data_IF_931070975317
#
_entry.id   IF_931070975317
#
_cell.length_a   1.000
_cell.length_b   1.000
_cell.length_c   1.000
_cell.angle_alpha   90.00
_cell.angle_beta   90.00
_cell.angle_gamma   90.00
#
_symmetry.space_group_name_H-M   'P 1'
#
loop_
_entity.id
_entity.type
_entity.pdbx_description
1 polymer ?
#
# COMPACT_ATOMS: atom_id res chain seq x y z
N UNK A 1 -48.42 -12.50 10.32
CA UNK A 1 -47.85 -12.44 8.81
C UNK A 1 -47.64 -10.56 8.18
N UNK A 2 -46.54 -10.26 9.08
CA UNK A 2 -45.52 -8.94 8.10
C UNK A 2 -44.18 -9.84 7.38
N UNK A 3 -44.28 -9.83 6.53
CA UNK A 3 -42.92 -10.64 5.64
C UNK A 3 -42.15 -8.87 5.71
N UNK A 4 -41.16 -8.65 6.17
CA UNK A 4 -40.59 -7.64 5.80
C UNK A 4 -39.49 -7.45 4.52
N UNK A 5 -40.04 -7.29 3.52
CA UNK A 5 -39.30 -6.24 2.60
C UNK A 5 -38.07 -6.03 2.85
N UNK A 6 -36.78 -6.42 3.29
CA UNK A 6 -35.30 -6.00 2.87
C UNK A 6 -34.24 -6.93 2.42
N UNK A 7 -34.65 -7.57 0.91
CA UNK A 7 -33.55 -8.11 0.33
C UNK A 7 -33.74 -8.15 -0.73
N UNK A 8 -32.75 -7.50 -1.48
CA UNK A 8 -32.68 -7.49 -3.40
C UNK A 8 -32.37 -5.87 -3.31
N UNK A 9 -31.30 -5.22 -3.22
CA UNK A 9 -30.68 -4.55 -4.15
C UNK A 9 -29.20 -3.85 -3.56
N UNK A 10 -28.09 -5.11 -3.17
CA UNK A 10 -26.77 -4.02 -2.70
C UNK A 10 -25.94 -5.64 -3.93
N UNK A 11 -26.18 -5.48 -4.96
CA UNK A 11 -25.00 -6.29 -6.32
C UNK A 11 -24.91 -4.78 -6.67
N UNK A 12 -24.53 -3.52 -6.20
CA UNK A 12 -23.79 -2.23 -6.98
C UNK A 12 -22.08 -3.00 -6.44
N UNK A 13 -21.47 -2.17 -7.74
CA UNK A 13 -20.40 -2.39 -7.65
C UNK A 13 -19.65 -1.50 -6.62
N UNK A 14 -18.60 -2.22 -5.42
CA UNK A 14 -18.04 -1.08 -4.75
C UNK A 14 -17.23 -0.46 -4.90
N UNK A 15 -16.84 0.01 -6.04
CA UNK A 15 -15.50 0.63 -6.87
C UNK A 15 -16.04 1.81 -6.89
N UNK A 16 -14.50 2.76 -6.73
CA UNK A 16 -14.74 4.73 -7.07
C UNK A 16 -15.36 4.56 -8.16
N UNK A 17 -16.28 5.61 -8.31
CA UNK A 17 -17.19 6.18 -9.24
C UNK A 17 -16.48 7.71 -9.75
N UNK A 18 -15.75 7.40 -10.77
CA UNK A 18 -15.11 8.23 -11.52
C UNK A 18 -15.51 9.19 -12.78
N UNK A 19 -15.39 10.38 -12.25
CA UNK A 19 -15.89 11.52 -13.48
C UNK A 19 -17.72 11.83 -13.55
N UNK A 20 -18.30 10.67 -12.42
CA UNK A 20 -19.63 10.77 -12.49
C UNK A 20 -20.16 12.30 -12.62
N UNK A 21 -20.81 12.74 -13.45
CA UNK A 21 -21.43 13.81 -13.78
C UNK A 21 -22.33 14.70 -12.30
N UNK A 22 -22.97 13.88 -11.37
CA UNK A 22 -23.51 14.01 -10.27
C UNK A 22 -22.05 14.22 -9.10
N UNK A 23 -21.21 13.73 -8.85
CA UNK A 23 -20.05 13.91 -8.27
C UNK A 23 -18.66 14.43 -8.44
N UNK A 24 -18.73 15.48 -9.56
CA UNK A 24 -17.75 16.15 -10.09
C UNK A 24 -17.25 17.21 -8.86
N UNK A 25 -16.03 16.56 -8.29
CA UNK A 25 -15.47 17.80 -7.35
C UNK A 25 -15.43 18.92 -8.52
N UNK A 26 -14.97 20.14 -7.55
CA UNK A 26 -15.18 21.08 -8.02
C UNK A 26 -13.24 21.80 -8.96
N UNK A 27 -13.08 21.78 -9.66
CA UNK A 27 -11.74 22.21 -10.13
C UNK A 27 -11.03 22.54 -9.55
N UNK A 28 -11.03 23.94 -8.57
CA UNK A 28 -10.35 24.18 -8.08
C UNK A 28 -9.53 22.96 -6.70
N UNK A 29 -10.75 23.06 -6.27
CA UNK A 29 -10.80 21.99 -4.79
C UNK A 29 -9.68 20.73 -5.29
N UNK A 30 -9.74 19.81 -6.45
CA UNK A 30 -9.28 19.02 -6.89
C UNK A 30 -7.38 19.22 -7.05
N UNK A 31 -7.28 20.74 -7.71
CA UNK A 31 -5.81 20.60 -7.66
C UNK A 31 -5.23 20.73 -6.51
N UNK A 32 -5.68 21.29 -5.49
CA UNK A 32 -5.78 21.66 -3.96
C UNK A 32 -5.09 20.42 -3.33
N UNK A 33 -6.36 19.49 -3.84
CA UNK A 33 -6.18 18.44 -2.86
C UNK A 33 -5.37 17.32 -3.75
N UNK A 34 -4.76 17.33 -5.12
CA UNK A 34 -3.60 16.81 -5.49
C UNK A 34 -2.23 17.29 -5.43
N UNK A 35 -1.96 18.65 -5.07
CA UNK A 35 -1.20 19.60 -4.56
C UNK A 35 -0.32 19.10 -3.12
N UNK A 36 -1.46 18.97 -1.97
CA UNK A 36 -1.71 18.18 -0.86
C UNK A 36 -0.85 16.61 -1.10
N UNK A 37 -1.57 16.37 -1.66
CA UNK A 37 -1.04 14.90 -1.94
C UNK A 37 0.47 14.89 -2.52
N UNK A 38 1.09 15.82 -3.75
CA UNK A 38 2.44 15.87 -3.68
C UNK A 38 3.25 16.40 -2.66
N UNK A 39 2.99 17.58 -2.11
CA UNK A 39 3.82 17.58 -0.83
C UNK A 39 3.52 16.75 -0.25
N UNK A 40 3.07 15.90 0.52
CA UNK A 40 2.96 14.08 1.18
C UNK A 40 3.59 13.50 0.26
N UNK A 41 3.58 13.27 -0.78
CA UNK A 41 4.40 12.02 -1.08
C UNK A 41 5.66 12.55 -1.20
N UNK A 42 6.41 14.32 -1.23
CA UNK A 42 7.72 14.11 -1.45
C UNK A 42 8.29 13.99 0.19
N UNK A 43 7.29 14.75 0.68
CA UNK A 43 7.78 14.55 2.44
C UNK A 43 7.77 12.80 2.87
N UNK A 44 6.91 12.37 2.24
CA UNK A 44 7.60 10.55 2.66
C UNK A 44 8.60 10.10 1.96
N UNK A 45 8.79 10.46 0.58
CA UNK A 45 10.16 10.42 -0.03
C UNK A 45 11.64 10.63 0.55
N UNK A 46 11.43 11.55 1.33
CA UNK A 46 12.54 12.64 2.15
C UNK A 46 12.69 12.06 3.29
N UNK A 47 11.70 11.31 4.23
CA UNK A 47 12.12 10.32 4.94
C UNK A 47 13.73 9.57 4.90
N UNK A 48 14.24 9.53 5.59
CA UNK A 48 15.54 8.83 5.48
C UNK A 48 15.30 7.29 6.61
N UNK A 49 14.14 6.85 5.71
CA UNK A 49 14.13 5.48 5.74
C UNK A 49 14.41 4.20 4.60
N UNK A 50 15.65 3.53 4.87
CA UNK A 50 16.28 2.62 3.36
C UNK A 50 15.19 1.65 3.38
N UNK A 51 14.74 1.04 4.57
CA UNK A 51 14.62 -0.07 5.34
C UNK A 51 13.19 -0.36 5.13
N UNK A 52 12.27 -1.02 3.81
CA UNK A 52 10.90 -1.30 4.10
C UNK A 52 10.78 -2.79 4.14
N UNK A 53 9.75 -3.50 5.40
CA UNK A 53 9.29 -4.98 5.14
C UNK A 53 8.17 -5.26 4.15
N UNK A 54 8.40 -4.07 2.76
CA UNK A 54 7.38 -4.97 1.58
C UNK A 54 8.60 -5.85 1.13
N UNK A 55 10.12 -5.53 1.34
CA UNK A 55 11.03 -6.68 1.16
C UNK A 55 10.99 -7.69 1.11
N UNK A 56 10.50 -8.11 2.56
CA UNK A 56 9.91 -9.26 3.19
C UNK A 56 8.21 -9.57 2.74
N UNK A 57 8.63 -10.43 1.06
CA UNK A 57 7.30 -10.91 0.49
C UNK A 57 6.46 -11.71 1.23
N UNK A 58 7.03 -12.42 2.37
CA UNK A 58 6.07 -13.65 3.20
C UNK A 58 4.69 -12.71 4.32
N UNK A 59 5.43 -11.69 4.52
CA UNK A 59 4.52 -10.59 5.32
C UNK A 59 3.58 -9.90 4.52
N UNK A 60 3.86 -9.79 3.38
CA UNK A 60 2.61 -9.19 2.26
C UNK A 60 2.03 -10.17 2.48
N UNK A 61 2.28 -11.04 1.66
CA UNK A 61 1.36 -12.23 1.66
C UNK A 61 0.51 -12.30 2.63
N UNK A 62 0.87 -12.78 3.88
CA UNK A 62 0.27 -12.73 4.82
C UNK A 62 -1.07 -11.50 5.18
N UNK A 63 -0.65 -10.31 5.10
CA UNK A 63 -1.09 -9.36 5.17
C UNK A 63 -2.42 -9.56 4.25
N UNK A 64 -2.31 -9.90 3.00
CA UNK A 64 -3.09 -9.93 2.03
C UNK A 64 -4.11 -10.92 2.04
N UNK A 65 -3.57 -12.20 2.11
CA UNK A 65 -4.41 -13.44 3.38
C UNK A 65 -5.52 -12.84 4.20
N UNK A 66 -5.35 -12.02 5.41
CA UNK A 66 -5.83 -11.43 6.10
C UNK A 66 -6.61 -10.94 5.31
N UNK A 67 -6.16 -9.81 4.89
CA UNK A 67 -7.40 -9.02 4.29
C UNK A 67 -8.70 -9.85 3.52
N UNK A 68 -7.82 -10.53 2.68
CA UNK A 68 -8.69 -11.21 2.07
C UNK A 68 -10.03 -11.96 2.95
N UNK A 69 -9.40 -12.55 4.17
CA UNK A 69 -10.00 -13.82 5.23
C UNK A 69 -10.91 -12.34 5.84
N UNK A 70 -10.75 -11.16 5.90
CA UNK A 70 -11.65 -10.06 6.65
C UNK A 70 -12.49 -9.46 5.64
N UNK A 71 -12.59 -9.82 4.53
CA UNK A 71 -13.46 -8.84 3.01
C UNK A 71 -12.82 -7.37 3.07
N UNK A 72 -11.42 -7.34 3.31
CA UNK A 72 -11.41 -5.50 3.65
C UNK A 72 -11.19 -4.98 2.10
N UNK A 73 -11.53 -3.78 1.66
CA UNK A 73 -11.70 -3.42 0.61
C UNK A 73 -10.08 -3.01 -0.16
N UNK A 74 -9.34 -3.16 -1.05
CA UNK A 74 -8.20 -2.70 -1.82
C UNK A 74 -7.63 -1.68 -0.89
N UNK A 75 -7.59 -0.86 -0.63
CA UNK A 75 -7.62 0.43 -0.24
C UNK A 75 -6.92 0.26 1.46
N UNK A 76 -8.02 -0.84 2.14
CA UNK A 76 -7.41 -1.00 3.78
C UNK A 76 -6.34 -2.02 3.34
N UNK A 77 -6.29 -2.87 2.55
CA UNK A 77 -5.04 -3.56 2.43
C UNK A 77 -3.64 -3.20 1.92
N UNK A 78 -3.79 -2.05 0.92
CA UNK A 78 -2.02 -1.19 1.13
C UNK A 78 -1.57 -0.42 1.97
N UNK A 79 -3.03 0.05 2.85
CA UNK A 79 -2.41 0.95 4.44
C UNK A 79 -2.10 0.02 5.03
N UNK A 80 -3.15 -1.16 5.33
CA UNK A 80 -2.52 -1.99 6.61
C UNK A 80 -0.65 -2.63 6.04
N UNK A 81 -0.34 -2.64 5.20
CA UNK A 81 1.12 -2.76 4.25
C UNK A 81 1.77 -1.67 4.77
N UNK A 82 1.21 -0.49 4.25
CA UNK A 82 2.17 0.76 4.93
C UNK A 82 2.13 0.91 6.09
N UNK A 83 1.07 0.36 7.36
CA UNK A 83 0.97 0.48 8.66
C UNK A 83 1.92 -0.32 9.38
N UNK A 84 2.12 -1.57 8.99
CA UNK A 84 2.90 -2.18 9.41
C UNK A 84 4.34 -2.20 8.92
N UNK A 85 4.93 -1.51 7.45
CA UNK A 85 6.04 -1.01 7.42
C UNK A 85 6.37 -0.63 8.36
N UNK A 86 5.84 0.57 8.35
CA UNK A 86 6.82 1.94 9.76
C UNK A 86 6.63 1.00 10.70
N UNK A 87 5.83 0.68 11.14
CA UNK A 87 5.91 0.31 12.34
C UNK A 87 6.81 -0.82 12.97
N UNK A 88 6.99 -1.76 12.20
CA UNK A 88 7.92 -2.71 12.49
C UNK A 88 9.72 -2.25 12.28
N UNK A 89 9.88 -1.20 11.31
CA UNK A 89 11.40 -0.78 11.08
C UNK A 89 11.65 0.14 12.60
N UNK A 90 10.49 0.96 12.92
CA UNK A 90 10.36 2.07 14.11
C UNK A 90 10.71 1.05 15.28
N UNK A 91 9.46 -0.13 15.68
CA UNK A 91 9.91 -0.84 16.26
C UNK A 91 11.22 -2.09 16.26
N UNK A 92 11.75 -2.07 15.62
CA UNK A 92 13.04 -2.71 15.78
C UNK A 92 13.86 -1.87 15.69
N UNK A 93 14.09 -0.75 15.15
CA UNK A 93 15.34 0.65 15.48
C UNK A 93 14.89 0.22 17.40
N UNK A 94 13.74 0.73 17.90
CA UNK A 94 13.53 0.82 19.50
C UNK A 94 14.29 0.13 20.42
N UNK A 95 13.79 -1.47 19.86
CA UNK A 95 14.29 -2.35 20.56
C UNK A 95 16.03 -2.34 20.61
N UNK A 96 16.51 -2.27 18.88
CA UNK A 96 18.25 -2.50 19.16
C UNK A 96 18.75 -1.42 19.77
N UNK A 97 18.30 -0.22 19.64
CA UNK A 97 18.93 0.87 20.58
C UNK A 97 18.96 0.60 21.79
N UNK A 98 17.31 0.10 22.56
CA UNK A 98 17.62 -0.33 24.12
C UNK A 98 18.10 -1.67 23.95
N UNK A 99 18.55 -2.76 23.38
CA UNK A 99 19.87 -3.42 24.04
C UNK A 99 21.26 -2.89 23.41
N UNK A 100 21.37 -1.61 22.52
CA UNK A 100 22.86 -1.02 22.12
C UNK A 100 22.99 -0.33 23.44
N UNK A 101 22.10 0.66 23.89
CA UNK A 101 21.87 1.27 25.37
C UNK A 101 21.88 0.38 27.12
N UNK A 102 21.67 -0.56 27.00
CA UNK A 102 21.86 -1.75 27.94
C UNK A 102 22.92 -1.79 28.35
N UNK A 103 23.25 -2.00 30.04
CA UNK A 103 24.33 -2.66 30.49
C UNK A 103 24.67 -3.82 30.31
N UNK A 104 24.56 -4.74 29.54
CA UNK A 104 24.28 -6.15 29.37
C UNK A 104 25.89 -6.50 28.89
N UNK A 105 26.24 -7.61 29.42
CA UNK A 105 27.65 -8.01 28.87
C UNK A 105 27.14 -8.88 27.72
N UNK A 106 26.16 -9.54 27.42
CA UNK A 106 25.86 -10.36 26.53
C UNK A 106 24.63 -9.60 25.19
N UNK A 107 24.71 -8.42 24.94
CA UNK A 107 23.99 -7.68 24.05
C UNK A 107 23.72 -8.54 22.58
N UNK A 108 24.30 -9.36 22.21
CA UNK A 108 24.17 -10.09 21.05
C UNK A 108 23.13 -11.12 21.53
N UNK A 109 23.16 -11.99 22.28
CA UNK A 109 22.49 -13.24 22.88
C UNK A 109 21.12 -12.25 23.17
N UNK A 110 21.06 -11.26 23.70
CA UNK A 110 19.43 -10.36 24.17
C UNK A 110 19.25 -9.89 22.70
N UNK A 111 20.03 -9.54 21.88
CA UNK A 111 19.53 -9.28 21.01
C UNK A 111 18.68 -10.43 19.75
N UNK A 112 19.63 -11.43 20.07
CA UNK A 112 18.95 -12.71 19.21
C UNK A 112 17.25 -13.62 19.69
N UNK A 113 17.17 -12.78 21.03
CA UNK A 113 16.15 -13.71 21.73
C UNK A 113 15.02 -12.33 21.51
N UNK A 114 15.44 -11.28 21.41
CA UNK A 114 14.33 -10.13 20.55
C UNK A 114 14.16 -10.43 19.70
N UNK A 115 14.85 -10.69 18.78
CA UNK A 115 14.36 -10.78 16.97
C UNK A 115 13.35 -12.25 16.98
N UNK A 116 14.06 -13.38 18.07
CA UNK A 116 13.05 -14.38 17.88
C UNK A 116 11.49 -14.19 18.63
N UNK A 117 11.51 -13.39 19.60
CA UNK A 117 10.26 -13.17 19.94
C UNK A 117 9.70 -12.14 19.38
N UNK A 118 9.85 -11.08 18.65
CA UNK A 118 9.16 -10.29 17.42
C UNK A 118 8.90 -10.94 16.29
N UNK A 119 9.61 -11.86 15.96
CA UNK A 119 8.95 -12.88 14.83
C UNK A 119 7.65 -13.85 14.89
N UNK A 120 7.88 -14.15 16.63
CA UNK A 120 6.56 -14.88 17.04
C UNK A 120 5.48 -13.80 16.82
N UNK A 121 5.72 -12.34 17.04
CA UNK A 121 4.41 -11.57 17.46
C UNK A 121 4.28 -11.16 16.02
N UNK A 122 4.88 -11.53 14.89
CA UNK A 122 4.43 -10.75 13.52
C UNK A 122 2.96 -10.84 12.94
N UNK A 123 2.00 -12.66 13.52
CA UNK A 123 0.79 -12.40 12.84
C UNK A 123 -0.04 -11.49 13.99
N UNK A 124 0.33 -11.33 15.04
CA UNK A 124 -0.73 -10.53 15.87
C UNK A 124 -0.56 -8.98 15.52
N UNK A 125 0.76 -8.66 15.13
CA UNK A 125 1.15 -7.33 14.57
C UNK A 125 0.42 -6.79 13.12
N UNK A 126 -0.05 -7.94 12.22
CA UNK A 126 -0.17 -7.62 11.17
C UNK A 126 -1.94 -7.40 11.12
N UNK A 127 -2.46 -8.99 12.13
CA UNK A 127 -4.13 -8.37 12.08
C UNK A 127 -3.88 -7.52 12.94
N UNK A 128 -3.46 -6.56 13.95
CA UNK A 128 -3.74 -5.39 14.42
C UNK A 128 -3.51 -3.89 13.18
N UNK A 129 -2.36 -4.23 12.32
CA UNK A 129 -2.22 -3.07 11.10
C UNK A 129 -3.66 -3.31 10.65
N UNK A 130 -4.31 -4.28 10.17
CA UNK A 130 -5.58 -4.72 9.48
C UNK A 130 -6.68 -4.41 10.03
N UNK A 131 -6.54 -4.25 11.56
CA UNK A 131 -7.75 -3.76 12.04
C UNK A 131 -7.81 -2.20 12.30
N UNK A 132 -6.77 -1.24 12.04
CA UNK A 132 -6.42 0.12 12.75
C UNK A 132 -6.68 0.76 10.90
N UNK A 133 -5.89 -0.13 9.65
CA UNK A 133 -6.31 0.57 8.00
C UNK A 133 -8.03 -0.05 8.35
N UNK A 134 -8.40 -0.86 8.34
CA UNK A 134 -10.09 -1.01 8.82
C UNK A 134 -10.75 0.48 9.02
N UNK A 135 -10.32 0.31 10.34
CA UNK A 135 -10.51 1.66 10.66
C UNK A 135 -11.04 3.11 10.59
N UNK A 136 -10.01 3.60 9.43
CA UNK A 136 -9.75 4.62 8.67
C UNK A 136 -10.10 4.58 7.33
N UNK A 137 -10.67 3.47 6.85
CA UNK A 137 -11.18 3.27 5.13
C UNK A 137 -12.20 2.61 5.18
N UNK A 138 -12.78 1.75 6.05
CA UNK A 138 -13.81 1.13 5.80
C UNK A 138 -15.35 1.31 6.83
N UNK A 139 -15.86 2.27 6.37
CA UNK A 139 -16.95 2.68 7.38
C UNK A 139 -18.33 1.29 7.79
N UNK A 140 -18.11 0.32 7.12
CA UNK A 140 -19.03 -0.98 7.62
C UNK A 140 -18.43 -1.86 7.73
N UNK A 141 -16.96 -2.39 7.12
CA UNK A 141 -16.17 -3.54 7.71
C UNK A 141 -14.95 -3.58 8.17
N UNK A 142 -14.78 -2.59 9.33
CA UNK A 142 -14.24 -2.52 10.68
C UNK A 142 -13.76 -3.72 11.21
N UNK A 143 -12.60 -4.25 11.35
CA UNK A 143 -12.24 -5.68 11.73
C UNK A 143 -12.32 -5.54 13.15
N UNK A 144 -13.21 -5.88 14.08
CA UNK A 144 -13.29 -5.76 15.48
C UNK A 144 -12.49 -6.67 15.80
N UNK A 145 -12.20 -6.44 17.17
CA UNK A 145 -11.31 -7.35 18.33
C UNK A 145 -11.57 -8.68 18.32
N UNK A 146 -12.92 -8.93 18.22
CA UNK A 146 -13.76 -10.41 17.65
C UNK A 146 -13.43 -10.98 16.64
N UNK A 147 -13.34 -10.59 15.43
CA UNK A 147 -13.20 -10.76 14.19
C UNK A 147 -11.65 -11.25 14.18
N UNK A 148 -10.68 -10.42 14.54
CA UNK A 148 -9.37 -10.61 14.79
C UNK A 148 -9.10 -11.90 15.67
N UNK A 149 -9.59 -12.26 16.99
CA UNK A 149 -9.56 -13.03 17.99
C UNK A 149 -9.77 -14.26 17.27
N UNK A 150 -10.95 -14.55 16.64
CA UNK A 150 -11.50 -15.87 16.21
C UNK A 150 -10.26 -15.99 14.78
N UNK A 151 -10.13 -15.27 14.03
CA UNK A 151 -8.85 -15.46 12.75
C UNK A 151 -7.34 -15.92 13.92
N UNK A 152 -6.80 -15.10 14.72
CA UNK A 152 -5.84 -15.32 15.27
C UNK A 152 -6.01 -17.39 16.26
N UNK A 153 -7.28 -17.58 16.60
CA UNK A 153 -7.39 -18.32 16.54
C UNK A 153 -7.25 -19.77 15.83
N UNK A 154 -7.72 -19.32 14.77
CA UNK A 154 -7.80 -20.33 13.83
C UNK A 154 -6.39 -20.82 13.22
N UNK A 155 -5.42 -19.69 13.78
CA UNK A 155 -4.12 -19.73 13.23
C UNK A 155 -3.29 -20.59 14.38
N UNK A 156 -3.96 -20.92 15.22
CA UNK A 156 -3.82 -22.27 16.69
C UNK A 156 -2.52 -20.72 17.54
N UNK A 157 -3.22 -19.25 17.39
CA UNK A 157 -2.58 -18.66 18.47
C UNK A 157 -3.68 -18.45 19.53
N UNK A 158 -2.65 -18.44 21.42
CA UNK A 158 -3.36 -18.19 22.26
C UNK A 158 -3.41 -16.60 22.98
N UNK A 159 -3.81 -15.81 21.85
CA UNK A 159 -4.07 -14.37 22.24
C UNK A 159 -5.33 -13.98 22.98
N UNK A 160 -5.38 -13.54 23.78
CA UNK A 160 -6.75 -13.38 24.49
C UNK A 160 -6.96 -11.42 23.58
N UNK A 161 -8.38 -10.97 23.65
CA UNK A 161 -8.79 -9.80 23.02
C UNK A 161 -8.17 -8.95 23.99
N UNK A 162 -7.84 -8.71 24.98
CA UNK A 162 -6.96 -7.59 25.69
C UNK A 162 -5.70 -7.78 25.49
N UNK A 163 -4.82 -8.66 24.66
CA UNK A 163 -3.53 -8.78 24.40
C UNK A 163 -3.63 -8.12 22.77
N UNK A 164 -4.87 -8.64 22.09
CA UNK A 164 -4.97 -7.68 20.99
C UNK A 164 -5.04 -6.53 20.71
N UNK A 165 -6.07 -5.70 21.43
CA UNK A 165 -6.35 -4.55 22.22
C UNK A 165 -4.92 -3.77 22.37
N UNK A 166 -3.99 -4.48 23.26
CA UNK A 166 -2.94 -3.58 23.31
C UNK A 166 -2.08 -3.71 22.52
N UNK A 167 -1.78 -4.59 21.24
CA UNK A 167 -1.10 -5.11 20.20
C UNK A 167 -1.50 -3.94 19.69
N UNK A 168 -2.89 -3.61 19.40
CA UNK A 168 -3.46 -2.25 18.72
C UNK A 168 -2.77 -0.66 19.33
N UNK A 169 -2.83 -0.90 20.25
CA UNK A 169 -2.42 0.33 20.74
C UNK A 169 -0.83 0.55 20.80
N UNK A 170 -0.21 -0.78 20.91
CA UNK A 170 1.41 -0.17 20.74
C UNK A 170 1.63 -0.31 19.14
N UNK A 171 0.79 -0.32 17.89
CA UNK A 171 1.52 0.10 16.81
C UNK A 171 1.13 1.42 16.71
N UNK A 172 -0.27 2.05 17.41
CA UNK A 172 -0.22 3.76 17.40
C UNK A 172 0.67 4.01 17.94
N UNK A 173 0.95 3.92 18.93
CA UNK A 173 1.95 4.42 20.12
C UNK A 173 3.81 4.54 19.58
N UNK A 174 4.09 3.19 18.67
CA UNK A 174 4.90 3.32 17.87
C UNK A 174 5.04 4.27 16.79
N UNK A 175 3.81 4.64 15.90
CA UNK A 175 4.11 5.39 15.23
C UNK A 175 3.35 6.72 15.68
N UNK A 176 3.19 6.90 16.54
CA UNK A 176 2.88 8.21 16.99
C UNK A 176 1.64 8.65 16.83
N UNK A 177 1.07 7.67 16.96
CA UNK A 177 -0.76 7.98 15.99
C UNK A 177 -1.17 8.58 14.22
N UNK A 178 0.64 8.76 14.11
CA UNK A 178 0.50 9.25 12.48
C UNK A 178 0.18 7.64 11.59
N UNK A 179 -0.63 7.32 11.40
CA UNK A 179 -1.50 6.10 10.64
C UNK A 179 -2.29 6.55 9.34
N UNK A 180 -2.52 7.54 9.08
CA UNK A 180 -3.43 8.23 8.22
C UNK A 180 -2.19 8.88 6.82
N UNK A 181 -1.28 8.04 6.40
CA UNK A 181 -0.60 8.51 5.24
C UNK A 181 -1.06 8.07 4.03
N UNK A 182 -1.10 8.40 3.26
CA UNK A 182 -1.72 8.15 1.76
C UNK A 182 -0.58 6.78 1.07
N UNK A 183 -1.39 5.95 0.85
CA UNK A 183 -0.88 4.84 0.08
C UNK A 183 -1.10 5.08 -1.31
N UNK A 184 -0.29 4.18 -2.19
CA UNK A 184 -0.31 4.25 -3.46
C UNK A 184 -1.70 4.23 -4.73
N UNK A 185 -2.88 3.09 -3.75
CA UNK A 185 -4.02 3.37 -4.12
C UNK A 185 -4.94 4.65 -4.11
N UNK A 186 -4.49 5.55 -3.39
CA UNK A 186 -5.08 7.18 -3.07
C UNK A 186 -4.50 7.59 -4.29
N UNK A 187 -3.19 7.89 -4.44
CA UNK A 187 -2.69 8.22 -5.43
C UNK A 187 -2.89 7.86 -6.99
N UNK A 188 -3.20 6.52 -7.09
CA UNK A 188 -4.15 6.17 -8.34
C UNK A 188 -5.40 6.72 -8.67
N UNK A 189 -5.84 6.81 -7.57
CA UNK A 189 -7.99 6.62 -7.70
C UNK A 189 -7.63 8.55 -8.15
N UNK A 190 -6.78 9.37 -7.28
CA UNK A 190 -6.54 10.92 -7.68
C UNK A 190 -6.28 10.98 -9.16
N UNK A 191 -5.22 10.26 -9.89
CA UNK A 191 -4.69 10.49 -11.34
C UNK A 191 -5.93 10.36 -12.30
N UNK A 192 -6.32 8.97 -12.09
CA UNK A 192 -7.59 8.06 -12.90
C UNK A 192 -8.38 9.48 -12.46
N UNK A 193 -9.01 9.84 -11.58
CA UNK A 193 -9.85 10.95 -11.85
C UNK A 193 -9.55 12.04 -12.87
N UNK A 194 -8.19 12.90 -12.75
CA UNK A 194 -8.10 13.04 -13.73
C UNK A 194 -7.49 13.24 -15.10
N UNK A 195 -7.38 12.22 -15.29
CA UNK A 195 -6.86 12.01 -16.69
C UNK A 195 -8.06 11.53 -17.21
N UNK A 196 -9.15 10.75 -16.40
CA UNK A 196 -10.16 10.45 -17.44
C UNK A 196 -10.92 11.97 -17.69
N UNK A 197 -10.88 12.78 -17.45
CA UNK A 197 -11.53 14.14 -18.05
C UNK A 197 -11.06 14.88 -18.89
N UNK A 198 -9.73 13.96 -19.08
CA UNK A 198 -8.73 14.77 -19.84
C UNK A 198 -8.84 13.88 -21.36
N UNK A 199 -9.24 12.05 -21.13
CA UNK A 199 -9.21 11.33 -22.15
C UNK A 199 -10.65 11.01 -21.86
N UNK A 200 -11.29 11.31 -23.12
CA UNK A 200 -12.87 10.64 -22.64
C UNK A 200 -12.82 9.27 -22.95
N UNK A 201 -12.19 9.01 -23.94
CA UNK A 201 -12.11 7.06 -24.65
C UNK A 201 -11.66 6.78 -23.98
N UNK A 202 -11.35 6.82 -22.30
CA UNK A 202 -10.89 6.01 -21.57
C UNK A 202 -11.42 5.06 -20.91
N UNK A 203 -11.00 3.63 -20.62
CA UNK A 203 -12.33 2.78 -19.72
C UNK A 203 -11.48 2.59 -18.00
N UNK A 204 -11.47 4.10 -17.72
CA UNK A 204 -10.49 4.56 -16.18
C UNK A 204 -10.99 2.99 -15.43
N UNK A 205 -12.42 2.76 -15.52
CA UNK A 205 -12.59 1.42 -14.39
C UNK A 205 -11.84 0.40 -14.59
N UNK A 206 -11.47 -0.18 -15.73
CA UNK A 206 -11.28 -1.18 -16.11
C UNK A 206 -9.70 -1.14 -15.77
N UNK A 207 -8.91 0.24 -15.96
CA UNK A 207 -7.56 0.70 -15.85
C UNK A 207 -7.31 0.33 -14.60
N UNK A 208 -8.21 0.83 -13.35
CA UNK A 208 -8.01 0.68 -11.92
C UNK A 208 -8.52 -0.47 -11.40
N UNK A 209 -9.00 -1.11 -12.47
CA UNK A 209 -9.12 -2.73 -11.56
C UNK A 209 -8.00 -3.95 -12.00
N UNK A 210 -7.11 -3.36 -13.53
CA UNK A 210 -6.01 -4.05 -13.73
C UNK A 210 -4.76 -3.30 -12.84
N UNK A 211 -4.81 -1.63 -12.58
CA UNK A 211 -3.42 -1.11 -11.66
C UNK A 211 -3.66 -1.33 -10.39
N UNK A 212 -4.38 -1.91 -9.88
CA UNK A 212 -4.63 -3.02 -8.28
C UNK A 212 -4.11 -4.02 -8.48
N UNK A 213 -4.54 -4.72 -9.61
CA UNK A 213 -3.55 -5.95 -9.88
C UNK A 213 -2.04 -5.98 -10.29
N UNK A 214 -2.02 -4.26 -10.54
CA UNK A 214 -0.48 -4.42 -10.51
C UNK A 214 0.61 -3.76 -9.59
N UNK A 215 -0.80 -3.31 -8.94
CA UNK A 215 0.27 -2.69 -7.08
C UNK A 215 -0.09 -4.43 -6.50
N UNK A 216 -0.94 -5.26 -6.29
CA UNK A 216 -0.45 -6.31 -5.83
C UNK A 216 0.87 -6.95 -5.88
N UNK A 217 1.49 -6.88 -7.70
CA UNK A 217 2.25 -7.71 -7.98
C UNK A 217 3.83 -6.49 -7.50
N UNK A 218 3.48 -5.51 -7.45
CA UNK A 218 4.31 -4.50 -6.85
C UNK A 218 4.51 -4.75 -5.19
N UNK A 219 3.99 -4.84 -4.45
CA UNK A 219 3.94 -5.21 -2.98
C UNK A 219 4.69 -6.27 -2.94
N UNK A 220 4.66 -7.54 -3.56
CA UNK A 220 4.92 -8.95 -3.72
C UNK A 220 5.87 -9.03 -4.12
N UNK A 221 6.74 -8.35 -4.77
CA UNK A 221 8.20 -7.98 -5.96
C UNK A 221 8.35 -7.01 -5.50
N UNK A 222 8.40 -6.42 -4.30
CA UNK A 222 8.91 -4.62 -4.10
C UNK A 222 10.41 -4.46 -4.28
N UNK A 223 10.67 -5.79 -3.56
CA UNK A 223 12.29 -5.92 -3.70
C UNK A 223 13.12 -5.89 -5.23
N UNK A 224 12.69 -6.75 -5.87
CA UNK A 224 13.19 -7.34 -7.43
C UNK A 224 13.11 -5.95 -8.03
N UNK A 225 11.75 -5.54 -8.39
CA UNK A 225 11.45 -4.11 -8.91
C UNK A 225 12.07 -3.11 -8.77
N UNK A 226 12.45 -3.16 -7.10
CA UNK A 226 12.88 -1.59 -6.81
C UNK A 226 14.30 -1.88 -7.18
N UNK A 227 15.02 -3.15 -7.14
CA UNK A 227 16.61 -2.76 -7.17
C UNK A 227 16.68 -3.08 -8.33
N UNK A 228 15.95 -3.48 -9.62
CA UNK A 228 16.28 -3.48 -10.89
C UNK A 228 15.78 -2.13 -11.45
N UNK A 229 14.94 -1.13 -10.81
CA UNK A 229 14.93 0.04 -11.32
C UNK A 229 15.89 0.49 -10.62
N UNK A 230 16.76 0.59 -9.73
CA UNK A 230 17.88 0.99 -9.17
C UNK A 230 18.90 0.96 -9.99
N UNK A 231 18.96 -0.35 -10.33
CA UNK A 231 20.02 -0.31 -11.51
C UNK A 231 19.70 -0.39 -12.95
N UNK A 232 18.98 0.26 -13.22
CA UNK A 232 18.35 0.31 -14.83
C UNK A 232 18.37 1.80 -14.79
N UNK A 233 18.94 2.76 -14.38
CA UNK A 233 18.86 4.30 -13.95
C UNK A 233 20.57 4.12 -14.36
N UNK A 234 20.50 4.38 -15.95
CA UNK A 234 22.03 3.97 -15.98
C UNK A 234 22.58 5.95 -16.48
N UNK A 235 22.34 6.89 -15.77
CA UNK A 235 22.56 8.22 -16.08
C UNK A 235 22.04 8.90 -14.85
N UNK A 236 23.26 9.04 -13.55
CA UNK A 236 23.26 10.79 -12.89
C UNK A 236 22.09 11.02 -12.16
N UNK A 237 21.36 10.81 -11.54
CA UNK A 237 20.40 10.89 -10.75
C UNK A 237 20.28 10.77 -9.50
N UNK A 238 21.03 11.78 -8.55
CA UNK A 238 21.05 11.66 -7.08
C UNK A 238 19.87 11.29 -5.87
N UNK A 239 18.68 10.50 -6.72
CA UNK A 239 17.45 10.18 -5.90
C UNK A 239 17.21 8.91 -6.18
N UNK A 240 17.90 8.12 -6.25
CA UNK A 240 18.25 6.73 -6.35
C UNK A 240 17.24 6.23 -4.70
N UNK A 241 17.72 6.87 -3.47
CA UNK A 241 17.40 6.65 -2.33
C UNK A 241 15.91 6.24 -2.22
N UNK A 242 15.50 7.28 -2.63
CA UNK A 242 13.98 7.94 -2.45
C UNK A 242 12.54 7.11 -3.16
N UNK A 243 13.05 5.87 -4.01
CA UNK A 243 12.08 5.69 -5.44
C UNK A 243 11.34 4.45 -4.20
N UNK A 244 11.62 3.76 -3.36
CA UNK A 244 11.07 2.72 -2.62
C UNK A 244 10.12 3.71 -1.70
N UNK A 245 10.03 4.84 -1.41
CA UNK A 245 9.11 5.68 -0.86
C UNK A 245 8.01 6.22 -1.69
N UNK A 246 8.30 6.26 -2.55
CA UNK A 246 7.52 7.10 -3.51
C UNK A 246 5.88 6.32 -4.28
N UNK A 247 4.93 6.70 -3.62
CA UNK A 247 4.36 6.15 -3.80
C UNK A 247 3.01 7.01 -4.94
N UNK A 248 3.54 7.91 -5.71
CA UNK A 248 2.85 8.53 -6.78
C UNK A 248 3.68 8.22 -7.46
N UNK A 249 5.15 7.71 -8.17
CA UNK A 249 5.38 7.08 -8.95
C UNK A 249 5.10 5.88 -9.03
N UNK A 250 4.60 5.11 -8.22
CA UNK A 250 4.15 3.52 -8.07
C UNK A 250 2.91 3.50 -8.38
N UNK A 251 2.20 4.87 -8.32
CA UNK A 251 0.62 4.86 -8.56
C UNK A 251 0.73 5.11 -9.78
N UNK A 252 1.57 6.44 -10.80
CA UNK A 252 1.56 6.49 -12.24
C UNK A 252 1.95 4.89 -12.81
N UNK A 253 3.42 4.17 -12.37
CA UNK A 253 3.86 3.36 -13.02
C UNK A 253 2.92 2.35 -12.95
N UNK A 254 1.91 1.70 -11.72
CA UNK A 254 0.81 0.58 -12.34
C UNK A 254 -0.47 1.29 -13.51
N UNK A 255 -0.78 2.75 -13.69
CA UNK A 255 -1.54 3.00 -14.56
C UNK A 255 -1.05 2.58 -15.72
N UNK A 256 0.24 3.26 -16.34
CA UNK A 256 1.27 3.66 -17.08
C UNK A 256 1.10 2.07 -17.62
N UNK A 257 1.73 0.73 -17.22
CA UNK A 257 1.80 -0.40 -17.26
C UNK A 257 0.26 -1.54 -17.56
N UNK A 258 -1.01 -0.90 -16.92
CA UNK A 258 -2.38 -1.30 -17.45
C UNK A 258 -2.75 -0.82 -18.38
N UNK A 259 -2.31 0.95 -18.86
CA UNK A 259 -2.64 1.25 -20.39
C UNK A 259 -1.66 0.31 -21.16
N UNK A 260 -0.65 -0.10 -20.84
CA UNK A 260 0.55 -1.21 -22.23
C UNK A 260 -0.41 -2.30 -22.22
N UNK A 261 -0.47 -2.69 -20.86
CA UNK A 261 -1.46 -4.13 -21.33
C UNK A 261 -2.83 -3.77 -22.02
N UNK A 262 -3.67 -3.00 -22.13
CA UNK A 262 -4.87 -2.62 -22.13
C UNK A 262 -4.34 -2.36 -23.26
N UNK A 263 -3.97 -0.99 -24.45
CA UNK A 263 -3.59 -0.68 -25.42
C UNK A 263 -2.48 0.14 -25.45
N UNK A 264 -1.51 -0.82 -26.23
CA UNK A 264 0.02 -0.04 -26.30
C UNK A 264 -0.30 1.14 -26.70
N UNK A 265 -1.42 1.93 -28.01
CA UNK A 265 -0.70 2.74 -28.85
C UNK A 265 -0.96 3.65 -27.76
N UNK A 266 -1.99 3.94 -26.93
CA UNK A 266 -2.70 5.07 -26.00
C UNK A 266 -1.15 5.10 -24.85
N UNK A 267 0.09 4.38 -24.39
CA UNK A 267 0.96 4.64 -23.23
C UNK A 267 1.46 5.58 -23.64
N UNK A 268 2.23 6.27 -23.90
CA UNK A 268 3.00 7.56 -24.85
C UNK A 268 2.41 8.51 -23.98
N UNK A 269 1.37 8.66 -24.60
CA UNK A 269 0.21 9.98 -24.09
C UNK A 269 -0.19 9.68 -22.71
N UNK A 270 -0.59 8.73 -21.94
CA UNK A 270 -0.98 8.84 -20.99
C UNK A 270 -0.14 9.10 -19.90
N UNK A 271 1.39 8.47 -20.46
CA UNK A 271 2.90 9.05 -19.40
C UNK A 271 2.80 9.97 -19.39
N UNK A 272 2.71 11.07 -20.88
CA UNK A 272 2.58 12.40 -20.64
C UNK A 272 2.03 13.28 -19.92
N UNK A 273 0.84 12.76 -19.91
CA UNK A 273 -0.37 13.13 -18.97
C UNK A 273 -0.13 12.97 -17.44
N UNK A 274 0.37 11.59 -17.04
CA UNK A 274 1.04 11.55 -15.73
C UNK A 274 1.96 12.27 -15.28
N UNK A 275 2.86 12.14 -16.33
CA UNK A 275 3.86 12.83 -16.02
C UNK A 275 3.15 14.60 -15.28
N UNK A 276 2.51 15.20 -16.23
CA UNK A 276 2.14 16.21 -15.89
C UNK A 276 1.37 16.89 -14.50
N UNK A 277 0.35 15.71 -14.26
CA UNK A 277 -0.24 15.65 -13.45
C UNK A 277 0.35 15.03 -11.89
N UNK A 278 0.98 14.27 -12.23
CA UNK A 278 1.93 14.08 -11.09
C UNK A 278 2.74 14.51 -10.15
N UNK A 279 3.34 15.60 -11.05
CA UNK A 279 4.65 16.07 -10.86
C UNK A 279 6.54 15.02 -11.06
N UNK A 280 5.67 13.49 -11.51
CA UNK A 280 6.63 12.77 -11.93
C UNK A 280 7.52 12.81 -13.29
N UNK A 281 8.57 12.76 -13.91
CA UNK A 281 9.53 12.97 -14.77
C UNK A 281 8.83 11.67 -15.60
N UNK A 282 8.48 11.90 -16.78
CA UNK A 282 7.98 10.65 -18.04
C UNK A 282 8.98 9.60 -18.02
N UNK A 283 9.98 9.92 -18.22
CA UNK A 283 11.25 8.90 -18.31
C UNK A 283 11.29 7.82 -16.82
N UNK A 284 11.16 8.60 -15.43
CA UNK A 284 10.40 7.68 -14.45
C UNK A 284 9.49 7.16 -14.49
N UNK A 285 8.84 7.36 -14.65
CA UNK A 285 7.09 6.74 -14.70
C UNK A 285 7.43 5.43 -16.12
N UNK A 286 7.75 5.57 -17.41
CA UNK A 286 8.55 4.65 -18.23
C UNK A 286 9.05 3.42 -17.70
N UNK A 287 9.99 3.91 -16.80
CA UNK A 287 11.20 3.12 -16.47
C UNK A 287 10.51 1.99 -15.19
N UNK A 288 10.27 2.29 -14.30
CA UNK A 288 9.04 1.52 -13.59
C UNK A 288 8.17 0.86 -14.23
N UNK A 289 7.24 1.41 -14.60
CA UNK A 289 6.20 0.80 -15.95
C UNK A 289 6.98 -0.34 -16.62
N UNK A 290 8.25 -0.34 -17.02
CA UNK A 290 8.96 -1.22 -17.83
C UNK A 290 9.34 -2.57 -16.97
N UNK A 291 9.92 -2.02 -15.86
CA UNK A 291 10.50 -2.88 -14.76
C UNK A 291 9.66 -3.96 -14.94
N UNK A 292 8.05 -2.71 -13.95
CA UNK A 292 6.65 -3.72 -14.00
C UNK A 292 6.62 -4.65 -14.84
N UNK A 293 6.37 -4.29 -16.13
CA UNK A 293 6.19 -5.53 -16.98
C UNK A 293 7.11 -6.69 -17.06
N UNK A 294 8.41 -6.52 -17.57
CA UNK A 294 9.54 -7.50 -17.20
C UNK A 294 9.26 -8.24 -15.93
N UNK A 295 8.93 -7.72 -14.80
CA UNK A 295 8.49 -8.92 -13.52
C UNK A 295 6.93 -9.65 -14.06
N UNK A 296 6.38 -9.27 -14.65
CA UNK A 296 4.86 -10.01 -15.07
C UNK A 296 5.28 -11.02 -16.01
N UNK A 297 6.21 -10.55 -16.55
CA UNK A 297 6.80 -11.59 -17.67
C UNK A 297 7.29 -12.71 -16.87
N UNK A 298 8.16 -12.39 -16.23
CA UNK A 298 8.82 -13.21 -15.76
C UNK A 298 7.77 -14.31 -14.42
N UNK A 299 6.82 -14.05 -13.99
CA UNK A 299 5.81 -14.81 -13.02
C UNK A 299 5.15 -15.40 -13.94
N UNK A 300 4.58 -15.05 -14.99
CA UNK A 300 3.90 -15.72 -15.90
C UNK A 300 5.26 -16.90 -16.14
N UNK A 301 6.34 -17.15 -16.90
CA UNK A 301 7.25 -17.95 -17.47
C UNK A 301 7.25 -19.00 -16.40
N UNK A 302 7.04 -18.76 -14.87
CA UNK A 302 7.61 -19.88 -13.64
C UNK A 302 6.14 -20.71 -13.52
N UNK A 303 5.53 -20.37 -13.90
CA UNK A 303 4.33 -21.54 -14.14
C UNK A 303 3.62 -22.24 -14.80
#
# INVERSE_FOLDING_TARGET
MCANKRDRTLTAFEGPCFNSSSLRFDPSLMTDWLDNLRAENDRQRSTDNPEKICSFKHCVEYIFKASERFRLPDEAKYRAVGIFDRFLVQHIRDLYKHVRESNSKTKMHDWKLIVGRVKKQIPLRIVSCCQLASKLTAHYRVVSPKRAFAYLKELGSKYSINSILQSELRVLKTLDYNISLPCPSLYMEALLELIGRDVTDLQVSIIHVTSLKILDLIFLNFDEIYTELENAASGVSRQRKYLRNDGMLQAAGAIAASVYIMDQTKTDKIIELLSGQSGEPADGILDIATVILHQLYRENKKK
#
